data_IF_736799304153
#
_entry.id   IF_736799304153
#
_cell.length_a   1.000
_cell.length_b   1.000
_cell.length_c   1.000
_cell.angle_alpha   90.00
_cell.angle_beta   90.00
_cell.angle_gamma   90.00
#
_symmetry.space_group_name_H-M   'P 1'
#
loop_
_entity.id
_entity.type
_entity.pdbx_description
1 polymer ?
#
# COMPACT_ATOMS: atom_id res chain seq x y z
N UNK A 1 -9.21 -4.88 18.31
CA UNK A 1 -7.59 -4.29 17.84
C UNK A 1 -7.72 -2.64 18.41
N UNK A 2 -6.94 -2.55 19.44
CA UNK A 2 -7.14 -1.15 20.00
C UNK A 2 -6.33 -0.78 21.43
N UNK A 3 -5.71 -1.98 21.85
CA UNK A 3 -5.37 -2.26 23.48
C UNK A 3 -4.00 -1.36 23.35
N UNK A 4 -3.43 -1.04 22.42
CA UNK A 4 -2.36 -0.14 22.13
C UNK A 4 -3.10 1.36 23.14
N UNK A 5 -4.15 1.59 22.40
CA UNK A 5 -4.78 2.82 22.78
C UNK A 5 -4.67 2.89 24.49
N UNK A 6 -5.24 1.74 24.83
CA UNK A 6 -5.12 2.20 26.54
C UNK A 6 -3.89 1.67 27.21
N UNK A 7 -2.56 1.43 26.11
CA UNK A 7 -1.78 1.66 26.92
C UNK A 7 -0.76 3.06 26.67
N UNK A 8 -1.34 3.84 25.60
CA UNK A 8 -0.65 5.17 25.43
C UNK A 8 -1.25 6.00 26.53
N UNK A 9 -2.60 6.12 26.20
CA UNK A 9 -3.23 7.05 27.05
C UNK A 9 -3.53 6.81 28.51
N UNK A 10 -3.78 5.71 28.99
CA UNK A 10 -3.63 5.18 30.34
C UNK A 10 -2.02 4.70 30.80
N UNK A 11 -1.59 4.63 30.13
CA UNK A 11 -0.03 4.20 30.95
C UNK A 11 0.87 5.22 30.45
N UNK A 12 2.35 5.00 30.29
CA UNK A 12 3.71 6.17 29.68
C UNK A 12 3.71 5.99 27.98
N UNK A 13 3.39 7.67 27.30
CA UNK A 13 3.41 7.93 26.10
C UNK A 13 5.01 7.97 25.38
N UNK A 14 5.71 7.92 26.32
CA UNK A 14 7.18 7.67 26.27
C UNK A 14 7.63 6.69 25.78
N UNK A 15 7.25 5.32 25.92
CA UNK A 15 7.77 4.46 25.30
C UNK A 15 6.99 4.36 23.98
N UNK A 16 5.65 4.42 23.69
CA UNK A 16 4.93 4.51 22.69
C UNK A 16 4.91 5.79 21.42
N UNK A 17 5.45 4.91 20.65
CA UNK A 17 5.49 5.54 19.15
C UNK A 17 4.23 6.46 18.75
N UNK A 18 4.58 7.40 18.42
CA UNK A 18 3.53 8.53 18.06
C UNK A 18 2.95 8.70 16.54
N UNK A 19 2.18 8.14 15.81
CA UNK A 19 1.88 8.32 14.62
C UNK A 19 1.83 8.82 13.60
N UNK A 20 2.35 10.25 14.09
CA UNK A 20 2.79 11.77 13.18
C UNK A 20 3.66 11.33 13.05
N UNK A 21 4.85 11.58 13.55
CA UNK A 21 5.89 11.52 13.67
C UNK A 21 7.17 9.75 13.90
N UNK A 22 6.89 8.84 13.23
CA UNK A 22 7.19 7.25 12.27
C UNK A 22 7.74 7.96 11.25
N UNK A 23 8.79 7.46 11.23
CA UNK A 23 9.95 6.56 11.90
C UNK A 23 10.94 7.34 12.83
N UNK A 24 11.21 7.29 14.13
CA UNK A 24 12.27 7.99 14.82
C UNK A 24 13.41 7.26 14.61
N UNK A 25 13.63 6.08 14.39
CA UNK A 25 14.84 5.68 14.41
C UNK A 25 15.26 5.18 12.89
N UNK A 26 16.58 5.28 12.30
CA UNK A 26 17.13 4.85 11.43
C UNK A 26 16.90 3.58 10.59
N UNK A 27 16.45 3.90 9.51
CA UNK A 27 16.09 2.56 8.99
C UNK A 27 16.88 1.48 8.88
N UNK A 28 17.97 1.39 9.01
CA UNK A 28 19.49 0.57 8.92
C UNK A 28 19.65 -0.03 9.78
N UNK A 29 19.32 0.59 11.20
CA UNK A 29 19.14 0.46 12.76
C UNK A 29 19.45 -1.27 13.26
N UNK A 30 20.09 -2.24 12.57
CA UNK A 30 19.98 -3.64 13.01
C UNK A 30 19.70 -4.49 11.95
N UNK A 31 19.57 -3.75 10.97
CA UNK A 31 19.60 -3.92 9.63
C UNK A 31 20.82 -4.25 8.52
N UNK A 32 21.79 -5.03 8.43
CA UNK A 32 22.95 -5.05 7.57
C UNK A 32 23.00 -5.01 6.42
N UNK A 33 22.27 -5.71 5.60
CA UNK A 33 21.37 -5.57 3.97
C UNK A 33 20.03 -5.76 3.81
N UNK A 34 19.44 -4.35 4.16
CA UNK A 34 18.30 -4.26 3.91
C UNK A 34 18.28 -3.75 2.60
N UNK A 35 16.90 -4.35 1.71
CA UNK A 35 16.83 -4.52 0.04
C UNK A 35 15.69 -3.31 0.02
N UNK A 36 15.46 -2.07 -1.19
CA UNK A 36 14.66 -1.09 -1.02
C UNK A 36 13.23 -1.86 -1.45
N UNK A 37 12.41 -1.56 -1.29
CA UNK A 37 11.11 -1.89 -2.26
C UNK A 37 11.06 -1.84 -3.53
N UNK A 38 11.14 -2.43 -4.45
CA UNK A 38 11.17 -2.15 -5.85
C UNK A 38 9.54 -1.70 -6.34
N UNK A 39 9.25 -0.62 -7.37
CA UNK A 39 8.61 -0.31 -8.45
C UNK A 39 8.23 -0.80 -9.58
N UNK A 40 7.35 -1.45 -9.77
CA UNK A 40 7.15 -2.58 -10.58
C UNK A 40 6.70 -1.16 -11.50
N UNK A 41 5.73 -0.69 -11.55
CA UNK A 41 4.77 0.43 -12.70
C UNK A 41 5.67 1.96 -12.65
N UNK A 42 6.16 1.93 -13.62
CA UNK A 42 6.91 3.73 -14.21
C UNK A 42 5.77 4.44 -13.87
N UNK A 43 6.49 5.36 -13.14
CA UNK A 43 5.43 6.80 -12.95
C UNK A 43 4.99 7.56 -14.16
N UNK A 44 5.42 7.33 -15.37
CA UNK A 44 4.77 7.30 -16.94
C UNK A 44 3.24 7.13 -16.92
N UNK A 45 3.56 5.63 -16.94
CA UNK A 45 2.54 5.01 -17.07
C UNK A 45 1.29 4.97 -15.91
N UNK A 46 1.87 5.34 -14.68
CA UNK A 46 0.42 5.88 -13.68
C UNK A 46 0.05 7.22 -13.74
N UNK A 47 0.96 8.28 -14.59
CA UNK A 47 0.14 9.46 -15.17
C UNK A 47 -0.65 8.93 -16.56
N UNK A 48 -0.19 8.41 -17.30
CA UNK A 48 -1.28 8.21 -18.46
C UNK A 48 -2.36 7.60 -17.95
N UNK A 49 -2.08 6.34 -17.03
CA UNK A 49 -3.62 5.38 -16.30
C UNK A 49 -4.41 6.27 -15.62
N UNK A 50 -3.77 7.86 -16.02
CA UNK A 50 -5.15 8.58 -14.75
C UNK A 50 -5.11 8.04 -13.28
N UNK A 51 -3.85 7.67 -12.46
CA UNK A 51 -4.45 7.01 -11.58
C UNK A 51 -4.25 8.32 -10.61
N UNK A 52 -4.97 8.02 -9.13
CA UNK A 52 -5.16 9.00 -8.33
C UNK A 52 -4.06 8.90 -7.26
N UNK A 53 -3.19 10.16 -6.74
CA UNK A 53 -2.40 10.35 -6.25
C UNK A 53 -2.23 9.32 -4.83
N UNK A 54 -3.20 9.21 -4.20
CA UNK A 54 -3.56 8.00 -2.98
C UNK A 54 -3.27 6.37 -3.43
N UNK A 55 -3.43 6.23 -4.97
CA UNK A 55 -3.26 4.63 -5.39
C UNK A 55 -1.63 4.70 -5.94
N UNK A 56 -0.83 5.36 -5.86
CA UNK A 56 0.13 5.35 -6.91
C UNK A 56 1.35 4.75 -5.61
N UNK A 57 1.26 3.26 -5.05
CA UNK A 57 1.69 2.83 -3.99
C UNK A 57 2.34 1.46 -5.18
N UNK A 58 3.05 1.24 -4.14
CA UNK A 58 3.92 0.08 -5.10
C UNK A 58 3.25 -1.55 -5.45
N UNK A 59 2.27 -1.19 -5.13
CA UNK A 59 1.16 -2.17 -5.82
C UNK A 59 0.42 -1.37 -6.30
N UNK A 60 0.49 -0.01 -7.81
CA UNK A 60 -0.48 0.43 -8.55
C UNK A 60 -0.24 -0.36 -9.53
N UNK A 61 0.70 -0.88 -10.08
CA UNK A 61 0.60 -2.61 -11.20
C UNK A 61 -0.96 -3.23 -11.09
N UNK A 62 -1.17 -3.80 -10.30
CA UNK A 62 -2.31 -4.59 -10.05
C UNK A 62 -3.32 -3.60 -10.74
N UNK A 63 -3.95 -3.33 -9.80
CA UNK A 63 -4.94 -1.20 -10.33
C UNK A 63 -4.63 -1.19 -12.01
N UNK A 64 -3.47 -0.49 -12.44
CA UNK A 64 -3.68 -0.70 -13.67
C UNK A 64 -4.14 -1.94 -14.78
N UNK A 65 -4.00 -3.07 -14.09
CA UNK A 65 -4.55 -3.94 -15.18
C UNK A 65 -5.94 -4.39 -14.80
N UNK A 66 -6.10 -4.26 -13.70
CA UNK A 66 -7.90 -4.15 -12.81
C UNK A 66 -8.60 -3.15 -13.97
N UNK A 67 -7.95 -1.71 -13.83
CA UNK A 67 -8.54 -0.32 -15.20
C UNK A 67 -8.52 -1.40 -16.36
N UNK A 68 -7.82 -1.39 -16.65
CA UNK A 68 -7.68 -1.99 -18.32
C UNK A 68 -8.87 -3.00 -18.37
N UNK A 69 -9.12 -4.37 -17.56
CA UNK A 69 -9.92 -5.25 -17.06
C UNK A 69 -11.41 -4.70 -17.58
N UNK A 70 -11.55 -4.03 -16.50
CA UNK A 70 -12.79 -3.05 -16.76
C UNK A 70 -13.39 -2.26 -18.06
N UNK A 71 -12.22 -1.79 -18.22
CA UNK A 71 -12.39 -1.01 -19.91
C UNK A 71 -12.99 -2.61 -20.84
N UNK A 72 -11.88 -3.21 -21.34
CA UNK A 72 -12.40 -4.42 -21.92
C UNK A 72 -13.68 -5.21 -21.89
N UNK A 73 -14.03 -5.57 -20.46
CA UNK A 73 -15.10 -6.39 -19.97
C UNK A 73 -16.47 -5.69 -19.79
N UNK A 74 -16.24 -4.21 -20.22
CA UNK A 74 -17.26 -3.66 -20.10
C UNK A 74 -18.93 -4.30 -20.90
N UNK A 75 -19.85 -5.03 -20.30
CA UNK A 75 -20.92 -4.41 -19.65
C UNK A 75 -20.54 -5.27 -17.78
N UNK A 76 -19.75 -6.13 -18.34
CA UNK A 76 -19.95 -7.49 -17.00
C UNK A 76 -18.58 -7.14 -16.11
N UNK A 77 -18.92 -6.10 -15.06
CA UNK A 77 -17.77 -5.95 -14.77
C UNK A 77 -16.69 -7.47 -13.05
N UNK A 78 -18.56 -8.11 -13.05
CA UNK A 78 -17.39 -9.46 -11.79
C UNK A 78 -16.45 -10.65 -13.29
N UNK A 79 -16.10 -10.70 -14.37
CA UNK A 79 -15.28 -11.19 -15.20
C UNK A 79 -13.71 -10.56 -14.82
N UNK A 80 -13.82 -9.27 -13.82
CA UNK A 80 -12.34 -8.95 -13.40
C UNK A 80 -12.03 -9.35 -12.06
N UNK A 81 -12.80 -10.32 -11.35
CA UNK A 81 -12.87 -10.31 -9.41
C UNK A 81 -11.60 -11.22 -9.46
N UNK A 82 -10.66 -12.17 -10.30
CA UNK A 82 -9.08 -12.42 -10.07
C UNK A 82 -8.50 -10.91 -9.78
N UNK A 83 -8.40 -10.49 -10.70
CA UNK A 83 -7.80 -9.51 -10.95
C UNK A 83 -7.86 -8.59 -9.44
N UNK A 84 -8.99 -8.01 -9.06
CA UNK A 84 -9.54 -7.42 -7.93
C UNK A 84 -8.43 -8.11 -6.55
N UNK A 85 -9.04 -9.43 -6.78
CA UNK A 85 -8.45 -10.32 -5.43
C UNK A 85 -6.95 -10.15 -5.61
N UNK A 86 -6.43 -10.15 -6.65
CA UNK A 86 -4.74 -9.43 -6.64
C UNK A 86 -4.33 -8.62 -6.22
N UNK A 87 -5.17 -7.49 -6.94
CA UNK A 87 -4.79 -6.32 -5.87
C UNK A 87 -5.28 -5.86 -4.33
N UNK A 88 -6.37 -6.72 -4.34
CA UNK A 88 -6.72 -6.18 -2.80
C UNK A 88 -5.45 -7.16 -1.78
N UNK A 89 -5.31 -8.26 -2.00
CA UNK A 89 -3.87 -9.23 -1.71
C UNK A 89 -2.97 -8.59 -1.41
N UNK A 90 -2.11 -8.10 -2.70
CA UNK A 90 -0.99 -6.64 -2.46
C UNK A 90 -1.05 -5.38 -1.50
N UNK A 91 -2.59 -5.20 -0.93
CA UNK A 91 -2.71 -3.52 -0.65
C UNK A 91 -2.62 -4.33 1.02
N UNK A 92 -3.21 -5.83 0.67
CA UNK A 92 -3.42 -6.25 2.52
C UNK A 92 -1.60 -6.37 2.94
N UNK A 93 -1.08 -7.08 2.11
CA UNK A 93 0.79 -7.33 2.24
C UNK A 93 1.86 -6.05 2.33
N UNK A 94 0.97 -4.97 1.81
CA UNK A 94 1.98 -3.44 1.75
C UNK A 94 2.10 -3.31 2.95
#
# INVERSE_FOLDING_TARGET
MGAHLARRYLGDAEVEPDPLKMPTFPPDMGLPNRRPRESVATAKQLALGRVPLEQRDYCAHHLLRLMRCHRDAFPLPWLCNSLRHQWDLCQHEE
#
